data_IF_433056750103
#
_entry.id   IF_433056750103
#
_cell.length_a   1.000
_cell.length_b   1.000
_cell.length_c   1.000
_cell.angle_alpha   90.00
_cell.angle_beta   90.00
_cell.angle_gamma   90.00
#
_symmetry.space_group_name_H-M   'P 1'
#
loop_
_entity.id
_entity.type
_entity.pdbx_description
1 polymer ?
#
# COMPACT_ATOMS: atom_id res chain seq x y z
N UNK A 1 -8.21 -11.76 6.40
CA UNK A 1 -9.09 -11.36 5.09
C UNK A 1 -7.67 -9.44 4.33
N UNK A 2 -8.11 -9.51 3.17
CA UNK A 2 -7.52 -8.25 2.00
C UNK A 2 -8.69 -7.63 1.42
N UNK A 3 -8.05 -6.39 1.17
CA UNK A 3 -8.45 -5.70 0.53
C UNK A 3 -7.38 -4.94 -0.97
N UNK A 4 -7.85 -4.98 -2.33
CA UNK A 4 -7.35 -4.68 -3.26
C UNK A 4 -7.74 -3.10 -4.10
N UNK A 5 -6.99 -2.07 -3.74
CA UNK A 5 -6.82 -0.96 -3.94
C UNK A 5 -6.14 -0.49 -5.57
N UNK A 6 -7.08 -0.78 -6.94
CA UNK A 6 -7.07 0.06 -7.56
C UNK A 6 -7.52 0.82 -8.01
N UNK A 7 -6.92 1.98 -7.71
CA UNK A 7 -8.39 3.46 -7.80
C UNK A 7 -7.19 4.66 -8.32
N UNK A 8 -7.42 6.06 -8.67
CA UNK A 8 -6.86 6.96 -8.80
C UNK A 8 -5.97 7.12 -7.07
N UNK A 9 -4.67 7.67 -7.08
CA UNK A 9 -3.78 7.46 -6.35
C UNK A 9 -3.88 8.94 -4.97
N UNK A 10 -4.76 9.90 -5.32
CA UNK A 10 -5.35 10.71 -4.05
C UNK A 10 -6.23 9.88 -3.43
N UNK A 11 -6.07 8.91 -3.72
CA UNK A 11 -7.65 7.49 -2.83
C UNK A 11 -6.91 7.09 -2.04
N UNK A 12 -5.74 6.52 -2.22
CA UNK A 12 -4.68 5.60 -1.98
C UNK A 12 -4.83 5.87 -0.19
N UNK A 13 -4.18 6.68 0.07
CA UNK A 13 -3.91 7.14 1.91
C UNK A 13 -5.14 6.66 2.21
N UNK A 14 -6.33 7.62 2.30
CA UNK A 14 -7.54 7.16 2.72
C UNK A 14 -8.06 5.87 3.00
N UNK A 15 -8.00 4.88 1.58
CA UNK A 15 -8.25 3.64 2.12
C UNK A 15 -7.30 2.66 2.43
N UNK A 16 -5.82 2.79 2.48
CA UNK A 16 -5.37 2.16 2.96
C UNK A 16 -5.00 2.18 4.64
N UNK A 17 -5.36 3.57 5.19
CA UNK A 17 -5.40 4.05 6.57
C UNK A 17 -6.67 3.09 6.97
N UNK A 18 -7.83 3.18 6.21
CA UNK A 18 -9.31 2.63 6.94
C UNK A 18 -9.23 1.33 6.71
N UNK A 19 -8.01 0.71 5.85
CA UNK A 19 -8.30 -0.77 5.51
C UNK A 19 -7.31 -1.51 6.90
N UNK A 20 -6.81 -0.86 7.18
CA UNK A 20 -5.57 -1.23 7.97
C UNK A 20 -6.28 -0.98 9.77
N UNK A 21 -7.19 0.16 9.51
CA UNK A 21 -7.96 0.39 11.07
C UNK A 21 -9.18 -0.58 10.93
N UNK A 22 -10.10 -1.07 10.06
CA UNK A 22 -10.69 -1.98 10.09
C UNK A 22 -10.02 -3.33 10.61
N UNK A 23 -8.49 -3.77 10.54
CA UNK A 23 -7.95 -5.19 10.86
C UNK A 23 -8.01 -5.47 9.50
N UNK A 24 -7.66 -5.25 8.77
CA UNK A 24 -7.94 -5.61 6.98
C UNK A 24 -6.38 -5.27 6.59
N UNK A 25 -5.26 -6.63 5.53
CA UNK A 25 -4.53 -6.58 5.02
C UNK A 25 -4.68 -5.67 3.59
N UNK A 26 -3.94 -4.92 2.93
CA UNK A 26 -4.23 -4.02 1.68
C UNK A 26 -3.47 -4.27 0.96
N UNK A 27 -3.39 -4.60 -0.75
CA UNK A 27 -2.54 -4.55 -1.83
C UNK A 27 -3.02 -2.97 -2.48
N UNK A 28 -2.43 -2.57 -2.35
CA UNK A 28 -2.66 -1.32 -3.08
C UNK A 28 -1.75 -0.94 -4.32
N UNK A 29 -1.87 -0.13 -5.64
CA UNK A 29 -1.35 -0.16 -7.06
C UNK A 29 -0.71 1.16 -6.91
N UNK A 30 0.09 1.26 -7.40
CA UNK A 30 1.14 2.27 -7.76
C UNK A 30 0.45 3.72 -8.59
N UNK A 31 0.72 4.59 -8.34
CA UNK A 31 1.42 5.20 -7.19
C UNK A 31 0.97 5.20 -5.51
N UNK A 32 2.16 5.09 -4.73
CA UNK A 32 1.97 4.52 -3.33
C UNK A 32 0.59 5.83 -2.68
N UNK A 33 1.42 7.23 -3.48
CA UNK A 33 0.48 8.28 -2.32
C UNK A 33 0.79 9.42 -3.15
N UNK A 34 0.17 10.90 -3.54
CA UNK A 34 0.33 11.70 -3.72
C UNK A 34 0.89 12.44 -3.54
N UNK A 35 1.50 12.24 -2.22
CA UNK A 35 2.77 12.95 -1.79
C UNK A 35 3.45 12.42 -0.68
N UNK A 36 4.98 12.27 -0.37
CA UNK A 36 5.62 11.82 0.07
C UNK A 36 5.39 11.54 1.84
N UNK A 37 4.98 12.79 2.38
CA UNK A 37 4.17 12.38 3.65
C UNK A 37 2.85 11.87 3.85
N UNK A 38 2.28 11.21 2.42
CA UNK A 38 0.99 10.64 3.29
C UNK A 38 1.86 8.88 2.85
N UNK A 39 2.72 8.97 2.27
CA UNK A 39 3.31 7.39 2.64
C UNK A 39 3.76 7.20 3.73
N UNK A 40 4.49 8.12 4.11
CA UNK A 40 4.70 8.66 6.17
C UNK A 40 3.64 7.19 6.57
N UNK A 41 1.98 8.52 6.53
CA UNK A 41 1.42 8.05 7.42
C UNK A 41 1.31 6.85 7.46
N UNK A 42 0.88 6.32 6.07
CA UNK A 42 0.34 5.15 5.61
C UNK A 42 1.34 3.82 6.69
N UNK A 43 2.75 3.95 6.29
CA UNK A 43 3.54 3.19 7.11
C UNK A 43 3.47 3.06 8.44
N UNK A 44 3.63 4.04 8.87
CA UNK A 44 2.69 4.33 10.45
C UNK A 44 1.80 3.97 10.61
N UNK A 45 0.71 3.75 10.17
CA UNK A 45 -0.80 2.83 10.54
C UNK A 45 -0.73 1.86 9.94
N UNK A 46 0.17 1.20 9.23
CA UNK A 46 0.18 -0.45 8.73
C UNK A 46 1.16 -0.66 10.18
N UNK A 47 2.21 -0.09 10.38
CA UNK A 47 3.00 -0.40 11.58
C UNK A 47 2.53 -0.18 13.29
N UNK A 48 1.59 0.72 13.52
CA UNK A 48 0.50 0.71 14.22
C UNK A 48 -0.39 -0.62 14.75
N UNK A 49 -0.78 -0.80 13.67
CA UNK A 49 -2.39 -1.74 13.42
C UNK A 49 -1.46 -3.26 13.09
N UNK A 50 -0.14 -3.66 13.05
CA UNK A 50 0.19 -4.70 12.74
C UNK A 50 -0.42 -5.65 11.50
N UNK A 51 -0.77 -4.61 10.31
CA UNK A 51 -1.41 -5.25 9.37
C UNK A 51 -0.33 -4.96 8.16
N UNK A 52 -0.27 -6.22 6.79
CA UNK A 52 -0.12 -6.19 5.84
C UNK A 52 -0.25 -5.18 5.11
N UNK A 53 0.72 -4.60 4.76
CA UNK A 53 0.60 -3.18 3.21
C UNK A 53 1.00 -3.45 2.13
N UNK A 54 1.07 -4.08 1.02
CA UNK A 54 1.98 -4.55 0.13
C UNK A 54 1.39 -3.23 -1.24
N UNK A 55 2.56 -2.60 -2.02
CA UNK A 55 2.39 -1.35 -2.90
C UNK A 55 3.07 -2.61 -4.31
N UNK A 56 2.05 -2.14 -5.07
CA UNK A 56 2.21 -2.34 -6.65
C UNK A 56 3.04 -2.03 -7.29
N UNK A 57 4.57 -2.44 -6.83
CA UNK A 57 5.73 -2.57 -7.37
C UNK A 57 5.87 -3.44 -8.21
N UNK A 58 4.94 -3.81 -8.99
CA UNK A 58 5.15 -5.38 -10.08
C UNK A 58 6.92 -4.99 -10.91
N UNK A 59 7.00 -4.01 -11.40
CA UNK A 59 8.25 -4.60 -11.95
C UNK A 59 9.15 -5.11 -11.09
N UNK A 60 9.49 -4.53 -9.76
CA UNK A 60 10.88 -5.06 -9.04
C UNK A 60 10.74 -6.34 -8.13
N UNK A 61 9.37 -6.81 -8.03
CA UNK A 61 8.54 -8.43 -8.04
C UNK A 61 9.04 -9.14 -9.29
N UNK A 62 9.33 -8.89 -10.47
CA UNK A 62 9.78 -9.66 -12.17
C UNK A 62 10.56 -10.33 -11.81
N UNK A 63 10.29 -11.14 -12.31
CA UNK A 63 11.82 -12.65 -12.85
C UNK A 63 12.53 -12.18 -13.35
N UNK A 64 12.82 -10.74 -14.27
CA UNK A 64 13.67 -10.17 -14.50
C UNK A 64 14.55 -9.43 -13.43
N UNK A 65 13.72 -8.36 -12.60
CA UNK A 65 14.77 -7.99 -11.12
C UNK A 65 15.27 -9.20 -10.29
N UNK A 66 14.74 -9.90 -9.78
CA UNK A 66 14.90 -11.10 -9.30
C UNK A 66 16.19 -12.01 -9.90
N UNK A 67 16.64 -12.14 -11.14
CA UNK A 67 17.77 -12.93 -11.86
C UNK A 67 19.07 -11.49 -12.17
N UNK A 68 18.98 -10.13 -11.63
CA UNK A 68 19.70 -9.35 -11.99
C UNK A 68 20.15 -9.16 -10.83
#
# INVERSE_FOLDING_TARGET
>A
DCLIAAVPDHWHKQIVVDAVSAGKDIYCEKPMSHTAAEGVEMADAARKTGRIVQIGSQRVSSVICAKA
#
